data_IF_564593543526
#
_entry.id   IF_564593543526
#
_cell.length_a   1.000
_cell.length_b   1.000
_cell.length_c   1.000
_cell.angle_alpha   90.00
_cell.angle_beta   90.00
_cell.angle_gamma   90.00
#
_symmetry.space_group_name_H-M   'P 1'
#
loop_
_entity.id
_entity.type
_entity.pdbx_description
1 polymer ?
#
# COMPACT_ATOMS: atom_id res chain seq x y z
N UNK A 1 -10.59 8.32 11.69
CA UNK A 1 -9.53 8.99 11.24
C UNK A 1 -8.89 10.28 11.51
N UNK A 2 -10.09 11.54 11.96
CA UNK A 2 -9.21 12.36 12.23
C UNK A 2 -8.48 12.57 13.30
N UNK A 3 -8.38 11.59 13.99
CA UNK A 3 -7.91 11.60 15.96
C UNK A 3 -6.26 11.02 15.58
N UNK A 4 -5.62 10.72 14.72
CA UNK A 4 -4.24 10.75 14.19
C UNK A 4 -3.66 11.36 13.58
N UNK A 5 -2.43 11.80 14.40
CA UNK A 5 -1.28 12.89 13.94
C UNK A 5 -0.31 12.11 13.38
N UNK A 6 -0.56 12.20 11.67
CA UNK A 6 0.49 11.35 11.03
C UNK A 6 1.25 12.72 10.37
N UNK A 7 2.71 12.23 10.40
CA UNK A 7 4.02 13.28 10.15
C UNK A 7 4.56 12.15 8.58
N UNK A 8 4.56 12.71 7.49
CA UNK A 8 4.74 12.26 6.40
C UNK A 8 5.98 12.99 5.78
N UNK A 9 7.07 12.28 5.49
CA UNK A 9 8.17 12.56 4.60
C UNK A 9 8.65 11.75 3.69
N UNK A 10 8.33 12.45 2.98
CA UNK A 10 8.93 12.08 1.46
C UNK A 10 10.14 12.65 1.00
N UNK A 11 11.11 11.69 -0.34
CA UNK A 11 12.08 12.34 -0.77
C UNK A 11 11.84 13.34 -1.93
N UNK A 12 12.94 14.27 -2.16
CA UNK A 12 12.90 15.59 -3.03
C UNK A 12 11.98 14.64 -4.25
N UNK A 13 12.37 13.81 -4.64
CA UNK A 13 12.07 13.23 -6.36
C UNK A 13 10.60 12.07 -6.31
N UNK A 14 9.95 12.96 -4.90
CA UNK A 14 8.86 12.07 -4.92
C UNK A 14 7.77 11.96 -5.51
N UNK A 15 7.19 11.20 -6.73
CA UNK A 15 6.72 11.34 -8.12
C UNK A 15 5.35 10.00 -7.93
N UNK A 16 4.45 10.34 -8.66
CA UNK A 16 3.30 9.28 -9.43
C UNK A 16 4.26 7.55 -9.39
N UNK A 17 3.65 6.50 -8.75
CA UNK A 17 4.25 5.13 -8.69
C UNK A 17 3.55 4.47 -7.77
N UNK A 18 4.32 3.78 -7.12
CA UNK A 18 3.72 2.54 -6.34
C UNK A 18 4.17 2.76 -5.33
N UNK A 19 2.90 2.63 -4.19
CA UNK A 19 3.04 3.07 -2.85
C UNK A 19 2.87 1.12 -2.22
N UNK A 20 4.07 0.82 -1.82
CA UNK A 20 4.05 0.23 -1.79
C UNK A 20 4.41 -0.44 0.42
N UNK A 21 3.65 -0.98 0.64
CA UNK A 21 3.07 -1.13 2.62
C UNK A 21 3.16 -2.23 2.51
N UNK A 22 3.45 -2.87 4.08
CA UNK A 22 3.08 -3.82 4.43
C UNK A 22 1.48 -4.29 4.94
N UNK A 23 1.19 -5.58 4.82
CA UNK A 23 -0.26 -5.46 4.70
C UNK A 23 -0.50 -5.06 6.22
N UNK A 24 0.34 -5.48 7.28
CA UNK A 24 0.02 -4.70 8.74
C UNK A 24 0.00 -3.52 8.92
N UNK A 25 0.11 -2.58 8.23
CA UNK A 25 0.43 -1.18 8.15
C UNK A 25 -0.93 -0.56 7.29
N UNK A 26 -1.61 -0.81 6.61
CA UNK A 26 -2.82 -0.87 6.14
C UNK A 26 -3.81 0.61 6.23
N UNK A 27 -3.84 0.72 7.48
CA UNK A 27 -4.50 1.68 8.42
C UNK A 27 -4.12 3.08 8.00
N UNK A 28 -2.64 3.01 9.00
CA UNK A 28 -1.76 4.29 8.65
C UNK A 28 -1.79 4.64 7.43
N UNK A 29 -1.27 3.93 6.30
CA UNK A 29 -0.65 3.94 5.00
C UNK A 29 -2.47 4.63 4.31
N UNK A 30 -3.17 4.21 4.45
CA UNK A 30 -4.85 4.53 4.08
C UNK A 30 -5.13 5.67 4.78
N UNK A 31 -4.65 6.40 5.91
CA UNK A 31 -5.32 7.74 6.66
C UNK A 31 -4.04 8.51 5.89
N UNK A 32 -3.07 8.46 5.65
CA UNK A 32 -2.17 9.36 5.23
C UNK A 32 -1.98 9.63 3.56
N UNK A 33 -2.38 8.77 3.15
CA UNK A 33 -2.92 9.16 1.66
C UNK A 33 -4.69 9.28 1.22
N UNK A 34 -5.07 9.02 2.14
CA UNK A 34 -6.84 10.04 1.29
C UNK A 34 -6.10 11.22 0.82
N UNK A 35 -7.29 11.41 0.07
CA UNK A 35 -7.86 12.56 -0.77
C UNK A 35 -6.89 12.88 -1.81
N UNK A 36 -5.84 11.99 -2.09
CA UNK A 36 -4.54 11.93 -3.07
C UNK A 36 -4.96 11.20 -4.35
N UNK A 37 -6.20 10.71 -4.38
CA UNK A 37 -6.66 9.90 -5.76
C UNK A 37 -5.70 8.79 -6.21
N UNK A 38 -5.75 7.68 -5.18
CA UNK A 38 -4.57 6.56 -5.23
C UNK A 38 -5.86 4.97 -5.52
N UNK A 39 -5.28 4.67 -6.72
CA UNK A 39 -5.68 3.33 -7.43
C UNK A 39 -5.16 2.31 -6.59
N UNK A 40 -6.22 1.32 -5.76
CA UNK A 40 -5.93 0.44 -4.66
C UNK A 40 -6.12 -0.55 -5.12
N UNK A 41 -4.69 -1.98 -5.29
CA UNK A 41 -5.48 -3.52 -5.55
C UNK A 41 -5.81 -3.61 -4.23
N UNK A 42 -7.47 -4.35 -3.96
CA UNK A 42 -7.73 -5.35 -2.73
C UNK A 42 -8.34 -6.27 -2.86
N UNK A 43 -7.93 -7.43 -1.92
CA UNK A 43 -8.07 -8.76 -2.18
C UNK A 43 -9.79 -9.07 -2.28
N UNK A 44 -10.45 -10.19 -3.31
CA UNK A 44 -11.96 -10.35 -2.67
C UNK A 44 -12.45 -11.21 -1.75
N UNK A 45 -11.42 -11.31 -0.64
CA UNK A 45 -11.84 -11.56 1.05
C UNK A 45 -13.19 -10.40 1.26
N UNK A 46 -13.75 -11.38 2.21
CA UNK A 46 -14.56 -10.37 3.33
C UNK A 46 -14.14 -9.62 3.61
N UNK A 47 -12.93 -9.24 4.38
CA UNK A 47 -12.14 -8.76 4.81
C UNK A 47 -11.99 -7.53 3.99
N UNK A 48 -11.20 -7.89 3.14
CA UNK A 48 -10.98 -7.12 1.75
C UNK A 48 -12.24 -6.33 1.07
N UNK A 49 -13.54 -7.11 1.17
CA UNK A 49 -14.68 -6.66 1.21
C UNK A 49 -14.89 -5.35 2.08
N UNK A 50 -14.84 -5.15 3.48
CA UNK A 50 -14.80 -3.84 4.21
C UNK A 50 -13.51 -2.66 3.97
N UNK A 51 -12.75 -3.78 3.86
CA UNK A 51 -11.38 -1.78 3.30
C UNK A 51 -11.75 -1.59 2.31
N UNK A 52 -12.38 -2.40 1.15
CA UNK A 52 -12.56 -1.79 -0.09
C UNK A 52 -13.98 -0.70 0.29
N UNK A 53 -14.84 -1.07 0.88
CA UNK A 53 -15.85 0.19 1.29
C UNK A 53 -15.45 1.35 1.96
N UNK A 54 -14.43 0.99 3.23
CA UNK A 54 -13.39 2.56 3.75
C UNK A 54 -13.05 3.13 2.80
N UNK A 55 -11.96 2.28 1.68
CA UNK A 55 -11.35 3.13 1.10
C UNK A 55 -11.59 4.01 0.15
N UNK A 56 -13.27 4.10 -0.30
CA UNK A 56 -14.00 4.18 -1.56
C UNK A 56 -14.29 5.68 -0.85
N UNK A 57 -14.68 5.57 0.51
CA UNK A 57 -15.06 6.38 1.50
C UNK A 57 -13.82 7.68 1.71
N UNK A 58 -12.84 7.56 1.70
CA UNK A 58 -11.34 8.06 1.58
C UNK A 58 -10.85 8.30 0.29
N UNK A 59 -11.83 8.31 -0.91
CA UNK A 59 -11.61 8.51 -2.19
C UNK A 59 -10.38 8.06 -2.68
N UNK A 60 -10.23 6.60 -2.37
CA UNK A 60 -9.49 5.88 -3.12
C UNK A 60 -10.43 4.79 -4.61
N UNK A 61 -9.86 4.76 -5.66
CA UNK A 61 -10.05 3.75 -6.72
C UNK A 61 -9.72 2.53 -6.10
N UNK A 62 -10.64 1.74 -5.99
CA UNK A 62 -10.99 0.37 -5.83
C UNK A 62 -10.78 -0.55 -6.93
N UNK A 63 -9.81 -1.27 -7.22
CA UNK A 63 -9.70 -2.22 -8.13
C UNK A 63 -10.05 -3.98 -7.65
N UNK A 64 -10.68 -4.67 -7.22
CA UNK A 64 -10.40 -5.92 -6.89
C UNK A 64 -10.00 -7.08 -7.66
N UNK A 65 -9.32 -8.47 -6.73
CA UNK A 65 -8.28 -8.38 -7.21
C UNK A 65 -8.43 -9.62 -6.61
N UNK A 66 -8.68 -11.29 -7.44
CA UNK A 66 -8.38 -12.59 -7.06
C UNK A 66 -7.01 -12.75 -7.85
N UNK A 67 -5.96 -13.81 -7.21
CA UNK A 67 -5.09 -14.29 -7.89
C UNK A 67 -5.42 -15.27 -9.43
N UNK A 68 -6.71 -15.49 -9.62
CA UNK A 68 -7.59 -16.11 -10.69
C UNK A 68 -7.33 -14.89 -11.68
N UNK A 69 -7.19 -13.70 -11.40
CA UNK A 69 -7.75 -12.53 -12.33
C UNK A 69 -7.02 -11.43 -12.51
N UNK A 70 -5.66 -11.99 -12.33
CA UNK A 70 -4.26 -11.62 -12.29
C UNK A 70 -4.19 -10.56 -13.57
N UNK A 71 -4.31 -10.92 -14.42
CA UNK A 71 -3.74 -10.18 -15.42
C UNK A 71 -4.71 -9.31 -16.14
N UNK A 72 -5.79 -8.80 -16.22
CA UNK A 72 -7.12 -8.17 -15.57
C UNK A 72 -6.70 -6.99 -14.66
N UNK A 73 -6.48 -7.54 -13.28
CA UNK A 73 -6.27 -6.13 -12.28
C UNK A 73 -5.19 -5.93 -12.57
N UNK A 74 -4.58 -6.32 -13.58
CA UNK A 74 -2.89 -5.69 -13.47
C UNK A 74 -3.09 -4.44 -14.51
N UNK A 75 -3.53 -4.54 -15.46
CA UNK A 75 -4.04 -3.31 -16.69
C UNK A 75 -4.51 -2.71 -16.05
N UNK A 76 -5.24 -2.61 -15.21
CA UNK A 76 -6.20 -1.48 -14.70
C UNK A 76 -4.85 -0.38 -13.76
N UNK A 77 -4.27 -1.69 -12.85
CA UNK A 77 -3.24 -0.48 -12.34
C UNK A 77 -2.20 0.07 -13.51
N UNK A 78 -1.79 -0.77 -14.42
CA UNK A 78 -1.04 -0.45 -15.39
C UNK A 78 -1.09 1.19 -15.96
N UNK A 79 -2.98 1.33 -16.41
CA UNK A 79 -3.25 2.65 -16.95
C UNK A 79 -3.59 3.54 -15.79
N UNK A 80 -3.52 3.54 -14.73
CA UNK A 80 -3.51 4.41 -13.46
C UNK A 80 -1.89 5.20 -13.51
N UNK A 81 -1.10 4.03 -13.58
CA UNK A 81 0.14 4.71 -13.62
C UNK A 81 0.79 5.42 -14.85
N UNK A 82 -0.14 4.91 -15.64
CA UNK A 82 0.63 5.80 -17.18
C UNK A 82 -0.24 7.21 -17.04
N UNK A 83 -1.79 7.18 -16.00
CA UNK A 83 -1.98 8.65 -16.27
C UNK A 83 -1.15 9.38 -14.90
N UNK A 84 -0.35 8.82 -14.58
CA UNK A 84 0.21 10.03 -13.33
C UNK A 84 -0.35 9.48 -12.76
N UNK A 85 -1.26 8.52 -11.79
CA UNK A 85 -1.77 8.01 -10.93
C UNK A 85 -1.29 7.63 -10.07
N UNK A 86 -0.66 7.47 -8.25
CA UNK A 86 -0.51 6.16 -7.01
C UNK A 86 -1.01 5.26 -7.80
N UNK A 87 -0.47 4.05 -7.23
CA UNK A 87 -0.90 2.42 -7.15
C UNK A 87 -0.72 2.31 -6.11
N UNK A 88 -1.48 2.24 -4.93
CA UNK A 88 -1.50 1.82 -3.64
C UNK A 88 -1.56 -0.24 -3.68
N UNK A 89 -0.57 -1.19 -2.80
CA UNK A 89 -0.53 -2.43 -2.81
C UNK A 89 0.31 -2.97 -1.52
N UNK A 90 -0.50 -3.79 -1.27
CA UNK A 90 0.45 -4.60 0.41
C UNK A 90 1.71 -5.47 -0.46
N UNK A 91 2.54 -5.25 -0.18
CA UNK A 91 3.99 -5.61 -0.53
C UNK A 91 3.83 -7.53 -0.48
N UNK A 92 3.63 -8.09 1.06
CA UNK A 92 3.32 -9.19 1.49
C UNK A 92 2.16 -10.13 0.90
N UNK A 93 0.87 -9.17 0.76
CA UNK A 93 0.11 -9.55 -0.59
C UNK A 93 -1.11 -10.20 0.66
N UNK A 94 -2.17 -11.05 0.27
CA UNK A 94 -3.18 -10.83 1.44
C UNK A 94 -2.72 -12.54 2.76
N UNK A 95 -1.99 -12.99 2.16
CA UNK A 95 -1.78 -14.36 2.62
C UNK A 95 -0.33 -14.56 2.95
N UNK A 96 0.61 -13.50 3.04
CA UNK A 96 1.84 -13.46 3.29
C UNK A 96 2.92 -14.66 2.80
N UNK A 97 4.06 -14.94 3.36
CA UNK A 97 4.54 -14.67 4.56
C UNK A 97 4.68 -12.94 4.97
N UNK A 98 5.03 -12.59 6.20
CA UNK A 98 4.97 -11.16 6.43
C UNK A 98 6.28 -10.58 6.08
N UNK A 99 6.10 -9.11 5.97
CA UNK A 99 7.30 -8.75 4.83
C UNK A 99 8.71 -8.95 4.13
N UNK A 100 7.59 -9.94 3.52
CA UNK A 100 8.12 -10.65 2.42
C UNK A 100 7.79 -9.88 0.74
N UNK A 101 8.51 -9.11 -0.52
CA UNK A 101 8.15 -8.69 -1.18
C UNK A 101 7.48 -9.40 -2.08
N UNK A 102 6.31 -9.74 -2.67
CA UNK A 102 6.22 -10.54 -3.79
C UNK A 102 6.63 -10.16 -4.86
N UNK A 103 6.62 -10.74 -5.83
CA UNK A 103 7.14 -10.31 -7.49
C UNK A 103 6.33 -9.07 -8.40
N UNK A 104 5.21 -9.44 -8.05
CA UNK A 104 3.93 -8.57 -8.96
C UNK A 104 4.43 -7.17 -8.63
N UNK A 105 4.59 -6.89 -7.22
CA UNK A 105 4.96 -5.07 -7.04
C UNK A 105 6.14 -4.61 -7.56
N UNK A 106 7.19 -5.69 -7.69
CA UNK A 106 8.64 -5.64 -9.07
C UNK A 106 8.20 -5.38 -10.02
N UNK A 107 7.61 -6.45 -10.46
CA UNK A 107 6.91 -6.43 -12.33
C UNK A 107 6.25 -5.49 -12.39
N UNK A 108 5.31 -4.63 -11.97
CA UNK A 108 4.21 -3.62 -12.19
C UNK A 108 5.69 -2.41 -12.31
N UNK A 109 6.40 -2.06 -11.32
CA UNK A 109 7.32 -0.83 -11.62
C UNK A 109 7.98 -1.02 -12.47
N UNK A 110 8.96 -2.56 -13.27
CA UNK A 110 9.73 -3.08 -14.25
C UNK A 110 8.49 -2.32 -15.40
N UNK A 111 7.63 -2.98 -15.50
CA UNK A 111 6.83 -2.69 -16.63
C UNK A 111 5.68 -1.68 -17.12
N UNK A 112 5.71 -0.63 -16.00
CA UNK A 112 5.46 0.72 -15.75
C UNK A 112 6.27 1.77 -15.80
N UNK A 113 7.69 1.28 -15.99
CA UNK A 113 8.63 2.23 -15.75
C UNK A 113 8.62 3.28 -14.67
N UNK A 114 7.75 3.43 -13.56
CA UNK A 114 7.50 3.98 -12.51
C UNK A 114 8.12 3.71 -11.26
N UNK A 115 8.71 4.26 -10.21
CA UNK A 115 9.08 3.99 -8.89
C UNK A 115 8.06 3.11 -7.99
N UNK A 116 8.91 2.11 -7.39
CA UNK A 116 8.48 1.73 -6.09
C UNK A 116 9.09 2.09 -4.99
N UNK A 117 8.32 2.86 -3.90
CA UNK A 117 7.89 3.56 -3.15
C UNK A 117 7.70 2.60 -1.90
N UNK A 118 8.26 2.88 -0.70
CA UNK A 118 7.94 1.77 0.42
C UNK A 118 7.84 2.71 2.07
N UNK A 119 6.57 2.13 2.48
CA UNK A 119 6.00 3.34 3.89
C UNK A 119 7.39 2.08 4.81
N UNK A 120 7.82 3.20 5.25
CA UNK A 120 8.70 2.72 6.73
C UNK A 120 7.98 3.61 8.12
N UNK A 121 7.13 3.07 8.76
CA UNK A 121 6.51 3.88 9.62
C UNK A 121 6.68 3.35 10.98
N UNK A 122 6.89 4.35 11.86
CA UNK A 122 6.66 4.17 13.20
C UNK A 122 5.75 4.74 13.59
N UNK A 123 5.07 3.31 14.53
CA UNK A 123 3.72 4.06 15.45
C UNK A 123 4.54 4.63 17.36
N UNK A 124 3.57 5.53 17.40
CA UNK A 124 3.63 5.74 18.45
C UNK A 124 2.24 4.57 19.53
N UNK A 125 1.73 4.86 20.04
CA UNK A 125 0.41 3.58 20.97
C UNK A 125 -0.50 3.22 20.00
N UNK A 126 -0.39 1.94 19.79
CA UNK A 126 -1.15 1.19 18.85
C UNK A 126 -1.57 -0.13 19.68
N UNK A 127 -2.60 -0.91 19.03
CA UNK A 127 -2.54 -2.38 19.26
C UNK A 127 -1.97 -3.74 18.47
N UNK A 128 -1.61 -4.68 18.60
CA UNK A 128 -1.35 -5.39 17.09
C UNK A 128 -2.23 -6.58 17.33
N UNK A 129 -3.14 -6.95 16.58
CA UNK A 129 -3.58 -8.09 16.09
C UNK A 129 -2.73 -9.08 16.05
N UNK A 130 -3.40 -10.60 16.74
CA UNK A 130 -2.38 -11.65 16.20
C UNK A 130 -3.14 -12.49 14.99
N UNK A 131 -1.73 -12.38 13.91
CA UNK A 131 -2.34 -13.19 12.98
C UNK A 131 -0.84 -12.84 12.01
N UNK A 132 -0.91 -13.51 10.81
CA UNK A 132 0.05 -14.00 10.30
C UNK A 132 1.23 -12.57 9.97
N UNK A 133 0.41 -11.65 9.56
CA UNK A 133 1.13 -10.37 9.53
C UNK A 133 0.95 -9.28 11.04
N UNK A 134 0.63 -9.90 11.86
CA UNK A 134 0.71 -8.94 13.24
C UNK A 134 -0.09 -7.39 13.38
N UNK A 135 -1.24 -7.73 12.63
CA UNK A 135 -1.82 -6.28 11.96
C UNK A 135 -2.00 -4.94 13.37
N UNK A 136 -1.89 -3.54 12.71
CA UNK A 136 -1.64 -2.50 13.63
C UNK A 136 -2.97 -2.38 13.89
N UNK A 137 -3.29 -2.00 14.46
CA UNK A 137 -4.56 -0.33 14.88
C UNK A 137 -3.92 0.57 15.55
N UNK A 138 -3.57 1.95 15.22
CA UNK A 138 -3.26 2.96 15.67
C UNK A 138 -4.48 3.32 16.90
N UNK A 139 -4.04 3.45 18.01
CA UNK A 139 -4.96 4.60 18.75
C UNK A 139 -5.07 5.39 18.81
N UNK A 140 -6.18 6.41 18.79
CA UNK A 140 -6.69 7.92 18.81
C UNK A 140 -5.80 8.15 19.52
N UNK A 141 -5.44 9.72 18.84
CA UNK A 141 -4.63 10.72 19.42
C UNK A 141 -3.27 10.15 19.11
N UNK A 142 -2.57 9.21 18.92
CA UNK A 142 -1.02 8.66 18.73
C UNK A 142 -0.62 9.41 17.45
N UNK A 143 0.55 9.80 17.69
CA UNK A 143 1.45 10.26 16.67
C UNK A 143 1.98 8.61 15.60
N UNK A 144 2.23 8.59 14.58
CA UNK A 144 3.10 8.17 13.39
C UNK A 144 3.72 8.74 12.16
N UNK A 145 4.74 8.42 12.68
CA UNK A 145 5.98 8.74 11.64
C UNK A 145 5.89 8.05 10.20
N UNK A 146 5.64 8.39 9.23
CA UNK A 146 5.66 7.75 8.01
C UNK A 146 6.87 7.92 6.96
N UNK A 147 7.96 7.60 6.65
CA UNK A 147 9.22 7.96 5.84
C UNK A 147 9.12 7.41 4.54
N UNK A 148 8.90 7.50 3.25
CA UNK A 148 8.60 6.69 2.05
C UNK A 148 10.07 6.89 1.32
N UNK A 149 10.22 5.49 1.34
CA UNK A 149 11.62 5.45 0.45
C UNK A 149 11.59 4.57 -0.97
N UNK A 150 12.76 4.71 -1.96
CA UNK A 150 12.66 4.02 -2.58
C UNK A 150 12.82 2.55 -2.89
N UNK A 151 12.44 1.48 -2.85
CA UNK A 151 12.56 0.44 -3.12
C UNK A 151 13.45 -0.16 -4.16
N UNK A 152 14.84 -0.42 -4.00
CA UNK A 152 15.70 -0.87 -5.05
C UNK A 152 15.12 -2.05 -5.16
N UNK A 153 14.97 -2.82 -6.74
CA UNK A 153 15.00 -4.09 -6.62
C UNK A 153 16.43 -4.70 -6.12
N UNK A 154 16.51 -5.83 -4.71
CA UNK A 154 17.70 -6.42 -5.01
C UNK A 154 18.57 -6.72 -6.26
N UNK A 155 19.90 -5.95 -6.54
CA UNK A 155 20.55 -6.85 -7.69
C UNK A 155 21.18 -7.76 -7.32
N UNK A 156 20.31 -9.12 -7.71
CA UNK A 156 21.07 -10.15 -7.40
C UNK A 156 22.04 -10.55 -8.60
N UNK A 157 23.20 -9.35 -8.17
CA UNK A 157 24.61 -9.81 -9.10
C UNK A 157 25.28 -10.85 -8.57
N UNK A 158 24.89 -12.17 -9.39
CA UNK A 158 25.69 -13.27 -9.31
C UNK A 158 26.85 -13.07 -10.29
#
# INVERSE_FOLDING_TARGET
MRSLRIRLRVPDDFRPGILGLWHKDLLASTAAFKDKNVHILVSESNDGEFFAQAAKQLHYEVTRGSDTHGATNVRHLLKSLKNDRFVGMALDGPHGPALQVKPGSLWLSKASGRPLWLFCIKYGKHFRLNGWDNFIIPLPLTAIDIEIKYLLPENNSK
#
